data_IF_178045168788
#
_entry.id   IF_178045168788
#
_cell.length_a   1.000
_cell.length_b   1.000
_cell.length_c   1.000
_cell.angle_alpha   90.00
_cell.angle_beta   90.00
_cell.angle_gamma   90.00
#
_symmetry.space_group_name_H-M   'P 1'
#
loop_
_entity.id
_entity.type
_entity.pdbx_description
1 polymer ?
#
# COMPACT_ATOMS: atom_id res chain seq x y z
N UNK A 1 22.97 -3.48 -68.12
CA UNK A 1 21.61 -3.45 -67.59
C UNK A 1 21.22 -4.30 -66.47
N UNK A 2 21.00 -4.06 -65.60
CA UNK A 2 20.28 -4.46 -64.00
C UNK A 2 21.39 -4.24 -62.93
N UNK A 3 21.61 -3.10 -62.45
CA UNK A 3 21.69 -2.50 -60.85
C UNK A 3 20.86 -1.93 -60.37
N UNK A 4 19.73 -1.29 -60.76
CA UNK A 4 18.93 -0.65 -60.27
C UNK A 4 17.29 -1.05 -59.24
N UNK A 5 17.54 -2.38 -58.78
CA UNK A 5 15.90 -2.91 -58.41
C UNK A 5 16.63 -3.49 -56.60
N UNK A 6 17.57 -2.68 -56.47
CA UNK A 6 18.05 -3.08 -54.88
C UNK A 6 18.09 -2.43 -53.54
N UNK A 7 17.65 -1.13 -54.06
CA UNK A 7 17.39 0.55 -53.30
C UNK A 7 16.26 0.52 -52.89
N UNK A 8 15.38 0.07 -52.99
CA UNK A 8 14.12 0.17 -52.52
C UNK A 8 13.27 -0.48 -51.83
N UNK A 9 13.81 -1.65 -51.05
CA UNK A 9 13.80 -2.62 -50.25
C UNK A 9 14.29 -2.14 -48.84
N UNK A 10 14.78 -1.54 -48.73
CA UNK A 10 15.63 -1.49 -47.55
C UNK A 10 14.51 0.24 -46.61
N UNK A 11 14.19 0.97 -47.12
CA UNK A 11 13.42 2.01 -46.94
C UNK A 11 11.86 2.26 -46.12
N UNK A 12 11.55 0.56 -46.40
CA UNK A 12 10.63 -0.03 -45.88
C UNK A 12 10.17 -0.75 -44.39
N UNK A 13 11.24 -0.71 -44.49
CA UNK A 13 11.77 -1.79 -42.58
C UNK A 13 11.63 -0.31 -41.56
N UNK A 14 11.77 0.70 -41.43
CA UNK A 14 12.00 1.64 -40.63
C UNK A 14 10.84 2.45 -39.78
N UNK A 15 9.59 1.87 -40.04
CA UNK A 15 8.60 2.65 -40.08
C UNK A 15 7.91 2.16 -38.91
N UNK A 16 8.12 0.58 -38.16
CA UNK A 16 7.34 0.27 -37.41
C UNK A 16 7.93 0.22 -35.79
N UNK A 17 8.79 1.25 -35.59
CA UNK A 17 9.35 1.35 -33.97
C UNK A 17 9.05 2.64 -33.06
N UNK A 18 7.91 3.17 -33.48
CA UNK A 18 7.27 4.20 -33.04
C UNK A 18 6.09 4.28 -32.14
N UNK A 19 6.38 3.57 -31.24
CA UNK A 19 4.63 3.35 -30.51
C UNK A 19 4.65 2.89 -29.06
N UNK A 20 6.54 3.02 -28.58
CA UNK A 20 6.70 3.26 -26.82
C UNK A 20 6.36 4.48 -26.31
N UNK A 21 5.27 5.28 -26.50
CA UNK A 21 4.85 6.47 -25.55
C UNK A 21 5.42 5.95 -24.48
N UNK A 22 6.57 6.53 -23.50
CA UNK A 22 6.44 6.84 -22.34
C UNK A 22 5.13 7.49 -22.22
N UNK A 23 4.21 7.09 -21.41
CA UNK A 23 3.19 7.67 -20.42
C UNK A 23 4.12 8.43 -19.18
N UNK A 24 4.61 9.61 -19.66
CA UNK A 24 5.03 10.32 -17.99
C UNK A 24 3.90 10.32 -17.30
N UNK A 25 3.86 9.64 -16.27
CA UNK A 25 2.45 9.85 -15.03
C UNK A 25 2.37 11.04 -15.54
N UNK A 26 1.02 11.77 -15.62
CA UNK A 26 0.70 12.50 -16.48
C UNK A 26 0.16 13.61 -14.93
N UNK A 27 0.43 14.03 -14.43
CA UNK A 27 -0.18 14.94 -13.29
C UNK A 27 -1.78 14.89 -12.91
N UNK A 28 -2.68 14.87 -13.99
CA UNK A 28 -4.10 14.35 -13.49
C UNK A 28 -4.16 13.48 -14.78
N UNK A 29 -5.14 12.12 -13.85
CA UNK A 29 -5.44 11.47 -15.25
C UNK A 29 -7.17 11.43 -15.07
N UNK A 30 -7.55 12.53 -14.25
CA UNK A 30 -9.51 12.10 -14.49
C UNK A 30 -9.92 12.30 -15.58
N UNK A 31 -9.24 12.93 -16.59
CA UNK A 31 -10.12 13.00 -18.00
C UNK A 31 -10.27 11.70 -18.77
N UNK A 32 -9.09 10.68 -18.62
CA UNK A 32 -9.03 9.43 -18.77
C UNK A 32 -10.20 8.83 -18.01
N UNK A 33 -9.60 8.34 -17.04
CA UNK A 33 -10.39 7.73 -16.05
C UNK A 33 -12.44 8.01 -16.51
N UNK A 34 -12.67 9.37 -16.71
CA UNK A 34 -13.84 9.62 -16.76
C UNK A 34 -14.94 9.24 -18.08
N UNK A 35 -13.62 9.20 -19.14
CA UNK A 35 -13.96 8.51 -20.49
C UNK A 35 -14.22 7.35 -20.34
N UNK A 36 -12.96 6.31 -19.67
CA UNK A 36 -13.44 5.05 -19.92
C UNK A 36 -13.90 4.71 -18.37
N UNK A 37 -14.84 5.44 -17.98
CA UNK A 37 -15.51 4.94 -16.87
C UNK A 37 -15.03 3.31 -15.80
N UNK A 38 -13.48 3.91 -15.64
CA UNK A 38 -13.03 2.72 -14.74
C UNK A 38 -11.88 3.53 -14.11
N UNK A 39 -11.33 3.44 -12.64
CA UNK A 39 -10.62 3.87 -11.92
C UNK A 39 -10.01 2.39 -11.17
N UNK A 40 -8.48 2.45 -11.26
CA UNK A 40 -8.00 1.09 -10.49
C UNK A 40 -7.28 1.61 -8.90
N UNK A 41 -8.02 1.01 -8.04
CA UNK A 41 -7.79 1.23 -6.71
C UNK A 41 -6.67 -0.04 -6.45
N UNK A 42 -5.33 0.68 -5.38
CA UNK A 42 -4.87 -0.21 -5.05
C UNK A 42 -4.73 -0.32 -3.65
N UNK A 43 -4.91 -1.72 -2.72
CA UNK A 43 -5.16 -1.69 -1.37
C UNK A 43 -4.04 -2.96 -1.09
N UNK A 44 -4.39 -3.23 0.01
CA UNK A 44 -3.80 -4.54 1.13
C UNK A 44 -5.27 -4.64 1.07
N UNK A 45 -5.52 -6.52 1.37
CA UNK A 45 -6.66 -7.41 0.83
C UNK A 45 -6.58 -7.87 2.30
N UNK A 46 -5.71 -7.51 3.17
CA UNK A 46 -6.19 -8.28 4.20
C UNK A 46 -6.24 -7.35 5.25
N UNK A 47 -6.40 -5.74 5.32
CA UNK A 47 -6.38 -5.05 6.00
C UNK A 47 -8.13 -4.39 6.46
N UNK A 48 -8.29 -5.67 8.31
CA UNK A 48 -9.27 -5.67 8.41
C UNK A 48 -9.32 -4.21 9.18
N UNK A 49 -10.60 -2.92 9.08
CA UNK A 49 -12.11 -3.69 8.72
C UNK A 49 -11.78 -2.71 7.23
N UNK A 50 -10.85 -1.85 6.89
CA UNK A 50 -11.09 -1.02 6.23
C UNK A 50 -10.76 -2.00 4.55
N UNK A 51 -9.68 -2.66 4.01
CA UNK A 51 -10.22 -3.54 2.86
C UNK A 51 -9.74 -4.83 3.23
N UNK A 52 -10.85 -5.96 3.07
CA UNK A 52 -10.19 -7.65 3.16
C UNK A 52 -11.14 -8.26 2.70
N UNK A 53 -10.73 -9.49 2.67
CA UNK A 53 -11.39 -11.03 2.09
C UNK A 53 -12.28 -11.43 3.02
N UNK A 54 -13.29 -11.53 3.26
CA UNK A 54 -14.33 -12.19 3.88
C UNK A 54 -13.57 -13.80 3.69
N UNK A 55 -14.76 -14.56 4.43
CA UNK A 55 -14.75 -16.31 4.42
C UNK A 55 -14.87 -16.43 2.80
N UNK A 56 -16.08 -15.90 2.24
CA UNK A 56 -15.85 -16.53 0.79
C UNK A 56 -15.08 -15.81 -0.06
N UNK A 57 -14.24 -15.14 -0.01
CA UNK A 57 -13.04 -14.63 -0.36
C UNK A 57 -13.40 -13.65 -1.37
N UNK A 58 -14.48 -13.08 -0.89
CA UNK A 58 -15.17 -11.68 -1.57
C UNK A 58 -14.60 -10.30 -0.77
N UNK A 59 -14.00 -9.41 -1.65
CA UNK A 59 -13.21 -7.83 -1.31
C UNK A 59 -14.66 -7.17 -0.57
N UNK A 60 -14.46 -6.93 0.58
CA UNK A 60 -15.22 -6.21 1.44
C UNK A 60 -14.94 -4.90 2.23
N UNK A 61 -15.36 -4.59 3.25
CA UNK A 61 -14.84 -3.22 4.26
C UNK A 61 -15.02 -2.02 4.18
N UNK A 62 -15.26 -0.98 5.26
CA UNK A 62 -15.57 0.34 5.05
C UNK A 62 -14.36 1.00 3.75
N UNK A 63 -13.46 0.58 3.37
CA UNK A 63 -12.94 1.56 1.90
C UNK A 63 -13.30 1.22 0.94
N UNK A 64 -13.32 0.05 0.83
CA UNK A 64 -14.58 -0.42 -0.18
C UNK A 64 -15.67 -0.20 -0.50
N UNK A 65 -16.74 -0.10 0.55
CA UNK A 65 -17.88 0.29 0.25
C UNK A 65 -17.78 1.91 -0.04
N UNK A 66 -16.87 2.76 1.04
CA UNK A 66 -16.82 3.89 0.47
C UNK A 66 -16.46 4.39 -0.96
N UNK A 67 -15.22 3.82 -1.63
CA UNK A 67 -14.63 3.89 -2.95
C UNK A 67 -16.15 3.69 -3.89
N UNK A 68 -16.70 2.82 -3.54
CA UNK A 68 -17.90 2.32 -4.79
C UNK A 68 -18.87 3.86 -4.56
N UNK A 69 -19.24 3.77 -2.97
CA UNK A 69 -20.72 4.75 -3.15
C UNK A 69 -19.92 6.03 -3.44
N UNK A 70 -18.45 6.64 -3.62
CA UNK A 70 -17.85 7.85 -4.28
C UNK A 70 -18.19 7.78 -5.83
N UNK A 71 -17.55 6.85 -5.95
CA UNK A 71 -16.98 6.73 -7.78
C UNK A 71 -18.64 6.43 -8.53
N UNK A 72 -19.55 5.49 -7.78
CA UNK A 72 -21.25 5.64 -8.57
C UNK A 72 -21.57 6.85 -8.75
N UNK A 73 -21.50 8.10 -7.94
CA UNK A 73 -22.02 9.21 -8.40
C UNK A 73 -21.88 9.94 -9.55
N UNK A 74 -20.64 9.26 -10.23
CA UNK A 74 -19.92 9.83 -11.29
C UNK A 74 -20.01 8.56 -12.41
N UNK A 75 -20.66 7.60 -12.45
CA UNK A 75 -21.23 6.20 -13.22
C UNK A 75 -19.73 5.74 -13.47
N UNK A 76 -18.68 5.66 -12.77
CA UNK A 76 -17.15 5.02 -12.54
C UNK A 76 -17.20 3.59 -12.30
N UNK A 77 -16.76 2.51 -12.68
CA UNK A 77 -16.35 1.29 -12.49
C UNK A 77 -15.35 1.50 -11.13
N UNK A 78 -15.33 0.96 -10.40
CA UNK A 78 -14.10 0.67 -9.48
C UNK A 78 -13.49 -0.52 -9.92
N UNK A 79 -12.14 -0.78 -9.74
CA UNK A 79 -11.48 -2.14 -9.64
C UNK A 79 -10.19 -2.16 -9.06
N UNK A 80 -10.28 -3.06 -7.91
CA UNK A 80 -9.34 -2.97 -6.63
C UNK A 80 -8.78 -3.86 -7.22
N UNK A 81 -7.44 -3.40 -6.83
CA UNK A 81 -6.48 -4.10 -7.44
C UNK A 81 -5.21 -4.85 -5.98
N UNK A 82 -5.10 -5.43 -5.31
CA UNK A 82 -4.29 -6.15 -4.19
C UNK A 82 -2.64 -5.72 -4.54
N UNK A 83 -1.91 -5.59 -3.83
CA UNK A 83 -0.95 -5.02 -4.41
C UNK A 83 0.09 -4.98 -2.87
N UNK A 84 1.36 -5.46 -3.04
CA UNK A 84 2.60 -5.34 -2.15
C UNK A 84 2.48 -4.17 -1.28
N UNK A 85 2.08 -3.93 -0.42
CA UNK A 85 1.84 -2.33 0.53
C UNK A 85 3.09 -1.23 1.05
N UNK A 86 4.13 -2.52 0.36
CA UNK A 86 5.79 -1.24 0.30
C UNK A 86 5.73 -1.04 -0.61
N UNK A 87 4.69 -1.35 -2.28
CA UNK A 87 5.17 -1.08 -3.13
C UNK A 87 3.98 0.54 -3.63
N UNK A 88 3.15 0.42 -2.45
CA UNK A 88 2.10 1.31 -2.94
C UNK A 88 2.42 2.62 -3.48
N UNK A 89 3.41 3.62 -3.46
CA UNK A 89 3.86 4.96 -3.73
C UNK A 89 4.62 4.45 -5.27
N UNK A 90 4.60 3.15 -5.23
CA UNK A 90 5.66 2.92 -6.93
C UNK A 90 4.53 2.83 -8.15
N UNK A 91 3.96 1.62 -7.29
CA UNK A 91 2.46 1.48 -8.38
C UNK A 91 1.56 2.77 -8.81
N UNK A 92 1.15 3.56 -7.42
CA UNK A 92 0.67 4.94 -8.18
C UNK A 92 1.32 5.83 -8.92
N UNK A 93 2.53 5.74 -8.54
CA UNK A 93 3.58 6.58 -9.50
C UNK A 93 3.96 6.01 -11.12
N UNK A 94 3.68 5.08 -11.06
CA UNK A 94 4.08 4.12 -12.36
C UNK A 94 2.37 3.89 -13.42
N UNK A 95 1.18 4.52 -12.32
CA UNK A 95 0.08 4.15 -13.22
C UNK A 95 -0.36 3.02 -13.03
N UNK A 96 0.03 1.98 -12.31
CA UNK A 96 -0.41 0.69 -12.32
C UNK A 96 -1.93 0.29 -11.32
N UNK A 97 -1.67 1.84 -10.69
CA UNK A 97 -3.26 1.80 -9.98
C UNK A 97 -3.14 3.45 -10.11
N UNK A 98 -4.51 3.94 -9.57
CA UNK A 98 -4.73 5.38 -10.27
C UNK A 98 -4.90 5.92 -8.36
N UNK A 99 -5.32 4.90 -7.50
CA UNK A 99 -5.27 5.66 -6.22
C UNK A 99 -4.64 4.47 -5.36
N UNK A 100 -4.52 5.40 -4.41
CA UNK A 100 -4.11 4.31 -2.55
C UNK A 100 -5.41 4.71 -1.79
N UNK A 101 -5.99 3.48 -2.04
CA UNK A 101 -7.65 3.61 -0.52
C UNK A 101 -7.39 2.72 0.28
N UNK A 102 -6.85 2.31 1.51
CA UNK A 102 -6.77 1.37 2.07
C UNK A 102 -6.42 2.18 3.46
N UNK A 103 -7.03 2.97 4.47
CA UNK A 103 -6.52 3.42 5.73
C UNK A 103 -5.23 3.94 5.56
N UNK A 104 -4.92 4.74 4.23
CA UNK A 104 -3.33 4.87 4.05
C UNK A 104 -3.12 6.33 4.66
N UNK A 105 -2.60 5.99 5.85
CA UNK A 105 -2.49 7.35 7.02
C UNK A 105 -1.19 8.32 6.09
N UNK A 106 -2.13 10.03 6.49
CA UNK A 106 -1.25 10.75 6.05
C UNK A 106 -0.22 11.53 6.61
N UNK A 107 0.91 11.19 6.24
CA UNK A 107 2.04 11.92 6.88
C UNK A 107 2.96 12.82 6.29
N UNK A 108 4.34 13.85 7.01
CA UNK A 108 4.41 14.35 6.34
C UNK A 108 5.59 13.91 5.10
N UNK A 109 5.83 12.98 5.18
CA UNK A 109 6.95 12.18 4.74
C UNK A 109 5.93 11.69 3.26
N UNK A 110 4.87 11.41 3.50
CA UNK A 110 4.34 10.73 2.09
C UNK A 110 3.70 11.48 1.37
N UNK A 111 3.14 13.00 1.92
CA UNK A 111 2.54 14.06 1.45
C UNK A 111 3.76 14.71 0.68
N UNK A 112 5.06 14.27 0.85
CA UNK A 112 6.19 15.00 -0.89
C UNK A 112 6.12 13.24 -1.47
N UNK A 113 5.34 12.46 -1.52
CA UNK A 113 5.40 11.43 -2.35
C UNK A 113 4.25 11.48 -3.22
N UNK A 114 3.02 11.64 -2.51
CA UNK A 114 1.17 11.39 -3.46
C UNK A 114 0.80 12.81 -2.78
N UNK A 115 -0.02 12.99 -3.72
CA UNK A 115 -1.65 13.88 -3.07
C UNK A 115 -2.75 13.42 -2.62
N UNK A 116 -2.43 13.82 -1.29
CA UNK A 116 -4.42 13.50 -0.25
C UNK A 116 -4.78 14.19 -0.52
N UNK A 117 -6.20 13.58 -0.34
CA UNK A 117 -7.87 14.29 0.17
C UNK A 117 -7.40 14.88 1.45
N UNK A 118 -8.52 15.15 1.96
CA UNK A 118 -9.01 15.07 3.30
C UNK A 118 -9.28 14.58 4.43
N UNK A 119 -8.55 14.23 5.44
CA UNK A 119 -9.07 12.76 6.48
C UNK A 119 -10.39 12.56 6.27
N UNK A 120 -10.05 11.54 6.40
CA UNK A 120 -11.73 10.77 6.25
C UNK A 120 -11.94 10.01 8.04
N UNK A 121 -11.07 9.92 8.53
CA UNK A 121 -11.11 9.26 9.91
C UNK A 121 -9.54 9.45 10.42
N UNK A 122 -9.17 9.24 11.85
CA UNK A 122 -8.40 9.98 12.30
C UNK A 122 -7.25 8.21 13.32
N UNK A 123 -6.28 8.21 13.40
CA UNK A 123 -6.13 6.42 12.98
C UNK A 123 -4.51 6.98 13.98
N UNK A 124 -4.36 6.07 14.97
CA UNK A 124 -2.78 5.97 15.71
C UNK A 124 -2.14 4.50 15.44
N UNK A 125 -0.96 4.74 15.97
CA UNK A 125 -0.15 3.48 15.74
C UNK A 125 -0.05 3.03 17.23
N UNK A 126 -0.61 1.58 17.15
CA UNK A 126 -0.13 1.20 18.88
C UNK A 126 0.63 -0.04 18.91
N UNK A 127 1.05 -0.34 19.92
CA UNK A 127 1.67 -1.78 20.12
C UNK A 127 0.70 -2.62 20.49
N UNK A 128 0.76 -3.82 20.10
CA UNK A 128 -0.28 -4.86 21.00
C UNK A 128 0.46 -5.97 21.05
N UNK A 129 0.11 -6.90 22.22
CA UNK A 129 0.98 -7.98 22.94
C UNK A 129 -0.03 -8.75 23.46
N UNK A 130 0.71 -10.24 23.88
CA UNK A 130 -0.15 -11.25 24.30
C UNK A 130 -0.56 -10.73 25.32
N UNK A 131 -1.92 -11.16 25.78
CA UNK A 131 -2.10 -10.78 27.56
C UNK A 131 -1.66 -11.48 28.54
N UNK A 132 -0.96 -12.69 28.51
CA UNK A 132 -0.45 -13.27 28.94
C UNK A 132 1.36 -13.01 29.39
N UNK A 133 1.73 -12.31 28.57
CA UNK A 133 3.06 -11.55 28.52
C UNK A 133 3.31 -11.03 29.69
N UNK A 134 1.80 -9.88 30.43
CA UNK A 134 2.23 -8.50 31.21
C UNK A 134 2.96 -7.56 30.49
N UNK A 135 3.33 -7.54 29.14
CA UNK A 135 3.65 -6.37 28.64
C UNK A 135 2.69 -5.41 28.47
N UNK A 136 2.74 -4.15 29.06
CA UNK A 136 1.92 -3.21 28.81
C UNK A 136 2.45 -1.86 28.64
N UNK A 137 3.85 -1.50 28.31
CA UNK A 137 4.19 -0.45 28.16
C UNK A 137 5.34 -0.51 27.58
N UNK A 138 5.76 0.39 26.43
CA UNK A 138 6.77 0.11 25.41
C UNK A 138 8.58 -0.12 26.35
N UNK A 139 8.73 0.30 27.39
CA UNK A 139 9.62 -0.13 28.42
C UNK A 139 9.78 -1.81 28.59
N UNK A 140 8.74 -2.30 28.53
CA UNK A 140 9.02 -3.39 28.76
C UNK A 140 8.88 -4.40 27.51
N UNK A 141 9.46 -3.83 26.49
CA UNK A 141 9.55 -4.41 25.17
C UNK A 141 11.32 -4.39 24.85
N UNK A 142 11.80 -4.01 25.93
CA UNK A 142 13.35 -4.38 26.31
C UNK A 142 13.71 -5.94 26.19
N UNK A 143 14.55 -5.83 25.00
CA UNK A 143 14.98 -6.84 24.57
C UNK A 143 14.01 -7.81 24.05
N UNK A 144 13.05 -7.67 23.51
CA UNK A 144 11.73 -8.43 22.63
C UNK A 144 11.79 -8.27 21.42
N UNK A 145 11.23 -9.22 20.77
CA UNK A 145 11.22 -9.20 19.59
C UNK A 145 9.62 -8.39 19.20
N UNK A 146 9.96 -7.48 18.25
CA UNK A 146 8.76 -6.66 17.70
C UNK A 146 9.11 -6.96 16.15
N UNK A 147 6.91 -6.96 15.81
CA UNK A 147 6.60 -7.08 14.39
C UNK A 147 6.26 -6.29 13.95
N UNK A 148 5.98 -5.85 12.98
CA UNK A 148 5.27 -4.59 12.18
C UNK A 148 5.41 -4.58 10.36
N UNK A 149 4.47 -4.30 10.10
CA UNK A 149 4.06 -4.59 8.69
C UNK A 149 5.34 -3.61 8.01
N UNK A 150 5.86 -3.71 6.90
CA UNK A 150 6.47 -3.16 5.81
C UNK A 150 5.91 -2.50 5.02
N UNK A 151 6.45 -0.50 5.24
CA UNK A 151 6.42 -0.11 4.53
C UNK A 151 4.73 0.85 5.64
N UNK A 152 4.59 0.20 6.77
CA UNK A 152 3.39 0.78 7.33
C UNK A 152 3.99 2.19 8.38
N UNK A 153 2.93 2.97 8.51
CA UNK A 153 2.90 3.95 9.20
C UNK A 153 3.79 3.80 10.41
N UNK A 154 3.54 2.63 10.96
CA UNK A 154 4.06 1.73 12.72
C UNK A 154 5.32 1.76 12.49
N UNK A 155 6.07 1.24 11.46
CA UNK A 155 7.23 0.98 11.21
C UNK A 155 7.99 2.53 10.91
N UNK A 156 7.52 3.24 10.14
CA UNK A 156 8.02 4.67 10.09
C UNK A 156 8.19 5.19 11.03
N UNK A 157 7.26 5.28 11.80
CA UNK A 157 7.32 5.70 13.57
C UNK A 157 8.73 5.22 14.14
N UNK A 158 8.56 3.48 14.18
CA UNK A 158 9.48 2.60 14.93
C UNK A 158 10.60 3.48 14.18
N UNK A 159 11.24 4.07 12.91
CA UNK A 159 12.19 4.18 12.51
C UNK A 159 12.61 5.41 12.76
N UNK A 160 11.50 6.52 12.73
CA UNK A 160 11.72 8.18 12.86
C UNK A 160 12.16 8.54 14.66
N UNK A 161 11.24 7.33 15.24
CA UNK A 161 11.43 8.21 16.96
C UNK A 161 12.36 6.79 17.02
N UNK A 162 13.22 6.90 17.60
CA UNK A 162 13.98 5.57 18.10
C UNK A 162 14.11 5.16 19.97
N UNK A 163 13.93 6.29 20.37
CA UNK A 163 13.98 6.69 21.65
C UNK A 163 12.55 5.57 21.85
N UNK A 164 11.40 5.95 21.45
CA UNK A 164 10.30 5.70 21.90
C UNK A 164 10.42 3.84 21.69
N UNK A 165 10.31 3.17 20.88
CA UNK A 165 11.02 1.69 20.67
C UNK A 165 11.83 1.11 20.25
N UNK A 166 12.59 1.43 18.88
CA UNK A 166 13.44 1.11 18.53
C UNK A 166 14.75 0.51 19.53
N UNK A 167 15.59 1.69 20.32
CA UNK A 167 16.79 1.43 20.84
C UNK A 167 16.02 0.29 22.22
N UNK A 168 14.95 -0.08 22.42
CA UNK A 168 14.21 -0.53 23.55
C UNK A 168 14.34 -1.90 22.92
N UNK A 169 14.21 -2.28 22.04
CA UNK A 169 13.72 -3.82 21.38
C UNK A 169 15.17 -4.51 21.32
N UNK A 170 15.10 -5.62 20.97
CA UNK A 170 15.91 -7.07 20.31
C UNK A 170 16.06 -6.64 19.07
N UNK A 171 18.15 -5.80 18.97
CA UNK A 171 18.88 -6.00 17.55
C UNK A 171 18.36 -4.65 17.41
N UNK A 172 17.48 -3.59 18.19
CA UNK A 172 16.98 -2.15 17.52
C UNK A 172 16.47 -2.67 16.00
N UNK A 173 15.66 -3.77 15.61
CA UNK A 173 15.24 -3.83 14.58
C UNK A 173 13.82 -4.47 14.87
N UNK A 174 12.80 -4.75 14.32
CA UNK A 174 11.59 -5.34 14.04
C UNK A 174 11.49 -6.13 12.48
N UNK A 175 11.20 -7.59 13.28
CA UNK A 175 10.61 -8.38 12.07
C UNK A 175 9.62 -7.71 11.12
N UNK A 176 10.28 -7.83 9.55
CA UNK A 176 8.74 -7.03 8.90
C UNK A 176 8.18 -8.38 8.84
N UNK A 177 6.62 -7.91 8.14
CA UNK A 177 6.36 -8.54 7.00
C UNK A 177 5.13 -7.98 6.34
N UNK A 178 4.43 -8.69 4.86
CA UNK A 178 4.05 -8.61 4.36
C UNK A 178 2.41 -8.15 4.44
N UNK A 179 1.82 -8.44 5.55
CA UNK A 179 0.49 -8.32 6.15
C UNK A 179 0.96 -8.56 7.57
N UNK A 180 -0.49 -7.82 8.40
CA UNK A 180 -0.75 -7.76 9.76
C UNK A 180 -1.22 -9.56 9.95
N UNK A 181 -2.42 -10.04 9.18
CA UNK A 181 -2.33 -11.30 9.39
C UNK A 181 -0.81 -12.30 9.57
N UNK A 182 -0.04 -12.11 8.67
CA UNK A 182 1.12 -13.11 9.16
C UNK A 182 1.85 -12.62 10.40
N UNK A 183 1.94 -11.03 10.85
CA UNK A 183 2.63 -10.62 11.92
C UNK A 183 1.77 -11.21 13.20
N UNK A 184 0.72 -11.44 13.38
CA UNK A 184 -0.43 -12.05 13.99
C UNK A 184 -0.20 -13.08 14.22
N UNK A 185 -0.29 -14.37 13.09
CA UNK A 185 0.45 -15.84 13.16
C UNK A 185 1.61 -15.95 14.27
N UNK A 186 2.45 -14.60 13.88
CA UNK A 186 3.65 -15.09 14.54
C UNK A 186 3.71 -14.39 15.97
N UNK A 187 3.05 -13.41 16.09
CA UNK A 187 2.65 -13.24 17.76
C UNK A 187 1.79 -14.00 18.48
N UNK A 188 0.87 -14.56 17.86
CA UNK A 188 0.38 -16.09 19.01
C UNK A 188 1.49 -17.12 18.79
N UNK A 189 2.04 -17.14 17.68
CA UNK A 189 2.71 -18.82 18.14
C UNK A 189 4.28 -18.05 19.36
N UNK A 190 4.31 -16.83 19.74
CA UNK A 190 5.51 -16.38 20.55
C UNK A 190 6.82 -16.69 19.61
N UNK A 191 7.00 -16.61 18.53
CA UNK A 191 7.97 -15.72 17.45
C UNK A 191 8.39 -14.13 17.63
N UNK A 192 7.07 -13.63 17.92
CA UNK A 192 7.43 -12.27 18.33
C UNK A 192 6.80 -11.88 19.74
N UNK A 193 7.31 -10.77 20.33
CA UNK A 193 6.52 -10.56 21.54
C UNK A 193 5.38 -9.23 21.70
N UNK A 194 5.78 -8.92 20.56
CA UNK A 194 4.94 -7.19 20.39
C UNK A 194 4.80 -7.43 18.78
N UNK A 195 3.57 -6.43 18.51
CA UNK A 195 3.25 -6.24 17.26
C UNK A 195 2.71 -4.55 17.34
N UNK A 196 3.29 -3.86 16.07
CA UNK A 196 2.97 -2.57 16.03
C UNK A 196 2.18 -2.29 15.18
N UNK A 197 1.28 -1.54 15.21
CA UNK A 197 -0.08 -2.10 14.10
C UNK A 197 -0.87 -0.72 13.93
N UNK A 198 -1.59 -0.81 12.76
CA UNK A 198 -2.85 0.30 13.18
C UNK A 198 -3.65 0.35 14.52
N UNK A 199 -4.24 1.29 14.63
CA UNK A 199 -5.43 1.19 16.13
C UNK A 199 -6.65 0.55 15.46
N UNK A 200 -6.93 1.17 14.12
CA UNK A 200 -8.01 0.71 13.73
C UNK A 200 -8.38 -0.96 13.31
N UNK A 201 -7.08 -1.22 12.57
CA UNK A 201 -7.51 -3.00 12.81
C UNK A 201 -7.33 -3.54 14.06
N UNK A 202 -6.38 -2.77 15.16
CA UNK A 202 -6.21 -3.66 16.55
C UNK A 202 -7.54 -3.57 17.77
N UNK A 203 -8.20 -2.83 17.03
CA UNK A 203 -10.13 -2.74 17.72
C UNK A 203 -11.08 -3.62 17.80
#
# INVERSE_FOLDING_TARGET
MKKTSFLFALIAGLLLFAGCSNKKASADNWAAINEEKKIVIGLDDTFVPMGFRDKDGKLTGFDIDLAKAVFEQYGITVDFQPIDWSMKEFELNNGTIDLIWNGYSKTPAREKKVQFTKPYMENDQVLITPKESGITSFEQMKNKRLGAQNGSSGYDVFTKQPEVLKERVKNQDAVLYDSFNEALIDLKSGRIDGLLMDKVYAD
#
